data_IF_661146835085
#
_entry.id   IF_661146835085
#
_cell.length_a   1.000
_cell.length_b   1.000
_cell.length_c   1.000
_cell.angle_alpha   90.00
_cell.angle_beta   90.00
_cell.angle_gamma   90.00
#
_symmetry.space_group_name_H-M   'P 1'
#
loop_
_entity.id
_entity.type
_entity.pdbx_description
1 polymer ?
#
# COMPACT_ATOMS: atom_id res chain seq x y z
N UNK A 1 -6.38 12.31 -16.20
CA UNK A 1 -7.74 12.11 -15.58
C UNK A 1 -7.88 10.60 -14.32
N UNK A 2 -7.39 10.60 -13.39
CA UNK A 2 -7.05 9.17 -12.45
C UNK A 2 -8.16 8.32 -13.06
N UNK A 3 -7.57 7.04 -13.11
CA UNK A 3 -8.46 6.13 -13.36
C UNK A 3 -8.55 5.08 -11.87
N UNK A 4 -9.68 4.95 -11.60
CA UNK A 4 -9.76 3.64 -10.40
C UNK A 4 -10.69 2.21 -10.77
N UNK A 5 -10.22 1.35 -10.18
CA UNK A 5 -11.03 0.31 -10.50
C UNK A 5 -11.98 -0.12 -9.54
N UNK A 6 -13.19 -0.43 -9.39
CA UNK A 6 -13.84 -0.50 -8.26
C UNK A 6 -14.19 -2.05 -8.64
N UNK A 7 -13.85 -3.09 -7.34
CA UNK A 7 -14.12 -4.42 -7.65
C UNK A 7 -15.25 -4.48 -6.31
N UNK A 8 -15.99 -4.99 -6.48
CA UNK A 8 -17.62 -5.41 -5.68
C UNK A 8 -18.91 -5.60 -6.37
N UNK A 9 -18.92 -6.83 -5.23
CA UNK A 9 -20.62 -8.03 -5.73
C UNK A 9 -21.23 -6.92 -5.63
N UNK A 10 -21.69 -6.30 -4.48
CA UNK A 10 -22.76 -5.30 -3.90
C UNK A 10 -23.40 -4.43 -5.36
N UNK A 11 -24.70 -4.77 -6.27
CA UNK A 11 -24.58 -3.81 -7.31
C UNK A 11 -24.80 -2.56 -6.80
N UNK A 12 -25.30 -2.22 -5.33
CA UNK A 12 -26.03 -0.62 -5.19
C UNK A 12 -24.95 -0.31 -4.22
N UNK A 13 -24.24 -0.99 -3.90
CA UNK A 13 -23.09 -0.16 -3.62
C UNK A 13 -21.61 0.13 -4.53
N UNK A 14 -21.71 -0.76 -5.50
CA UNK A 14 -20.72 -0.42 -6.46
C UNK A 14 -21.12 0.67 -7.28
N UNK A 15 -23.01 0.45 -7.32
CA UNK A 15 -23.19 2.14 -8.16
C UNK A 15 -22.87 3.35 -7.23
N UNK A 16 -22.98 2.97 -5.92
CA UNK A 16 -23.00 4.67 -5.08
C UNK A 16 -21.92 4.94 -5.24
N UNK A 17 -20.35 3.70 -5.11
CA UNK A 17 -19.28 4.18 -5.15
C UNK A 17 -19.14 4.99 -6.26
N UNK A 18 -19.16 4.73 -7.67
CA UNK A 18 -19.12 4.75 -9.08
C UNK A 18 -19.85 6.42 -9.59
N UNK A 19 -20.71 6.47 -8.73
CA UNK A 19 -21.56 7.68 -9.17
C UNK A 19 -20.66 8.48 -8.27
N UNK A 20 -20.34 8.55 -6.90
CA UNK A 20 -19.39 9.56 -6.38
C UNK A 20 -18.10 9.92 -6.51
N UNK A 21 -17.54 8.62 -7.38
CA UNK A 21 -16.00 8.65 -7.59
C UNK A 21 -16.08 9.78 -8.96
N UNK A 22 -16.93 9.43 -9.63
CA UNK A 22 -17.27 9.93 -11.06
C UNK A 22 -17.46 11.61 -10.77
N UNK A 23 -18.31 11.77 -9.67
CA UNK A 23 -18.62 13.49 -9.50
C UNK A 23 -17.48 13.96 -9.06
N UNK A 24 -16.09 13.50 -8.55
CA UNK A 24 -15.35 14.19 -8.48
C UNK A 24 -14.21 14.08 -9.33
N UNK A 25 -14.68 13.68 -10.71
CA UNK A 25 -13.46 14.15 -11.70
C UNK A 25 -13.00 12.78 -11.76
N UNK A 26 -12.81 11.26 -11.01
CA UNK A 26 -12.41 10.29 -11.48
C UNK A 26 -12.84 9.52 -12.61
N UNK A 27 -12.38 8.94 -13.55
CA UNK A 27 -12.67 8.09 -14.40
C UNK A 27 -12.36 6.52 -13.67
N UNK A 28 -14.16 5.96 -13.90
CA UNK A 28 -14.53 4.82 -12.88
C UNK A 28 -14.54 3.47 -13.94
N UNK A 29 -13.80 2.44 -13.60
CA UNK A 29 -14.25 1.41 -14.09
C UNK A 29 -14.58 0.70 -13.05
N UNK A 30 -15.91 -0.19 -13.11
CA UNK A 30 -16.55 -0.89 -11.71
C UNK A 30 -17.01 -2.57 -12.13
N UNK A 31 -16.44 -3.38 -11.41
CA UNK A 31 -16.79 -4.53 -11.87
C UNK A 31 -17.40 -5.74 -10.40
N UNK A 32 -17.92 -6.38 -10.76
CA UNK A 32 -18.67 -7.46 -9.48
C UNK A 32 -18.15 -8.30 -9.24
N UNK A 33 -16.82 -8.82 -9.95
CA UNK A 33 -15.92 -10.29 -9.73
C UNK A 33 -14.14 -9.95 -9.47
N UNK A 34 -13.71 -10.97 -8.90
CA UNK A 34 -12.09 -10.79 -8.96
C UNK A 34 -11.65 -11.56 -10.07
N UNK A 35 -12.46 -12.48 -11.30
CA UNK A 35 -11.52 -12.43 -12.26
C UNK A 35 -12.20 -11.07 -13.45
N UNK A 36 -13.11 -10.64 -13.39
CA UNK A 36 -13.42 -9.60 -13.97
C UNK A 36 -12.35 -8.14 -13.89
N UNK A 37 -11.96 -7.98 -12.29
CA UNK A 37 -11.07 -7.37 -12.04
C UNK A 37 -9.47 -7.42 -12.90
N UNK A 38 -8.75 -8.57 -12.56
CA UNK A 38 -7.39 -8.98 -12.96
C UNK A 38 -7.52 -8.68 -14.65
N UNK A 39 -8.70 -9.02 -15.05
CA UNK A 39 -8.75 -8.45 -16.82
C UNK A 39 -8.89 -7.33 -16.96
N UNK A 40 -9.64 -6.67 -16.42
CA UNK A 40 -9.93 -5.02 -16.35
C UNK A 40 -8.92 -4.23 -16.33
N UNK A 41 -7.94 -4.40 -14.98
CA UNK A 41 -6.71 -3.69 -14.66
C UNK A 41 -5.69 -4.54 -15.64
N UNK A 42 -5.20 -5.99 -16.74
CA UNK A 42 -4.40 -5.84 -17.31
C UNK A 42 -4.58 -5.36 -18.64
N UNK A 43 -5.62 -5.29 -19.01
CA UNK A 43 -6.78 -4.42 -20.75
C UNK A 43 -6.29 -3.20 -20.04
N UNK A 44 -6.35 -2.47 -19.16
CA UNK A 44 -6.22 -1.11 -18.60
C UNK A 44 -5.42 -0.69 -17.38
N UNK A 45 -4.51 -0.55 -17.53
CA UNK A 45 -3.94 -0.25 -16.14
C UNK A 45 -4.64 0.85 -15.22
N UNK A 46 -5.33 0.61 -13.95
CA UNK A 46 -5.87 1.52 -13.27
C UNK A 46 -4.57 2.76 -12.17
N UNK A 47 -5.10 3.97 -12.04
CA UNK A 47 -3.97 4.39 -10.76
C UNK A 47 -4.00 3.99 -9.35
N UNK A 48 -5.41 3.55 -9.15
CA UNK A 48 -5.56 2.74 -7.92
C UNK A 48 -6.99 2.02 -7.98
N UNK A 49 -7.20 0.43 -7.27
CA UNK A 49 -8.21 -0.33 -7.14
C UNK A 49 -8.43 -0.26 -5.66
N UNK A 50 -9.79 -0.12 -6.00
CA UNK A 50 -10.65 -0.48 -4.83
C UNK A 50 -11.44 -1.73 -4.84
N UNK A 51 -10.79 -2.67 -3.77
CA UNK A 51 -10.98 -3.95 -3.68
C UNK A 51 -12.32 -4.29 -2.19
N UNK A 52 -13.32 -5.37 -2.51
CA UNK A 52 -13.94 -6.34 -1.63
C UNK A 52 -13.26 -7.52 -1.20
N UNK A 53 -13.09 -7.80 -0.20
CA UNK A 53 -12.73 -9.18 -0.03
C UNK A 53 -14.13 -10.45 -0.37
N UNK A 54 -15.19 -10.23 -0.23
CA UNK A 54 -16.42 -10.84 -0.32
C UNK A 54 -16.56 -11.04 -1.51
N UNK A 55 -15.86 -11.48 -2.47
CA UNK A 55 -16.22 -11.68 -3.69
C UNK A 55 -16.79 -13.19 -4.53
N UNK A 56 -17.44 -12.86 -5.16
CA UNK A 56 -18.66 -14.59 -5.39
C UNK A 56 -17.35 -15.76 -5.89
N UNK A 57 -16.62 -14.79 -6.89
CA UNK A 57 -15.58 -15.99 -7.41
C UNK A 57 -14.10 -16.42 -6.89
N UNK A 58 -13.81 -15.27 -6.10
CA UNK A 58 -12.26 -15.41 -5.83
C UNK A 58 -12.47 -14.59 -4.50
N UNK A 59 -11.73 -14.99 -3.35
CA UNK A 59 -11.15 -14.22 -2.57
C UNK A 59 -10.62 -12.88 -2.83
N UNK A 60 -10.82 -11.65 -2.34
CA UNK A 60 -10.27 -10.29 -2.55
C UNK A 60 -8.86 -10.50 -1.93
N UNK A 61 -8.40 -11.21 -1.45
CA UNK A 61 -6.80 -11.31 -0.71
C UNK A 61 -6.37 -12.07 -2.52
N UNK A 62 -6.89 -13.01 -2.90
CA UNK A 62 -6.46 -13.69 -4.12
C UNK A 62 -5.92 -12.64 -5.49
N UNK A 63 -7.41 -11.93 -5.59
CA UNK A 63 -7.69 -10.93 -6.39
C UNK A 63 -5.83 -9.93 -5.83
N UNK A 64 -6.01 -9.29 -4.59
CA UNK A 64 -4.64 -8.29 -4.80
C UNK A 64 -3.45 -9.09 -5.06
N UNK A 65 -3.18 -10.23 -4.42
CA UNK A 65 -1.79 -11.19 -4.88
C UNK A 65 -1.82 -11.18 -6.27
N UNK A 66 -2.66 -11.60 -7.26
CA UNK A 66 -2.44 -11.79 -8.32
C UNK A 66 -2.13 -10.50 -9.17
N UNK A 67 -2.83 -9.16 -8.48
CA UNK A 67 -2.54 -7.81 -8.87
C UNK A 67 -1.15 -8.06 -8.80
N UNK A 68 -0.18 -7.89 -7.71
CA UNK A 68 0.94 -7.76 -7.09
C UNK A 68 1.66 -8.44 -8.01
N UNK A 69 1.40 -9.68 -8.43
CA UNK A 69 2.07 -10.32 -9.01
C UNK A 69 3.07 -9.62 -10.72
N UNK A 70 2.54 -8.07 -10.94
CA UNK A 70 3.05 -7.59 -12.15
C UNK A 70 2.38 -5.87 -12.00
N UNK A 71 1.59 -5.73 -11.10
CA UNK A 71 1.50 -4.43 -11.03
C UNK A 71 1.90 -3.82 -9.51
N UNK A 72 2.10 -2.25 -9.29
CA UNK A 72 2.61 -1.57 -7.74
C UNK A 72 1.51 -0.73 -7.63
N UNK A 73 0.32 -0.87 -8.61
CA UNK A 73 -1.42 0.15 -8.17
C UNK A 73 -1.46 0.40 -6.63
N UNK A 74 -1.73 1.30 -5.95
CA UNK A 74 -2.17 1.45 -5.02
C UNK A 74 -3.53 0.47 -4.72
N UNK A 75 -4.03 -0.13 -3.46
CA UNK A 75 -5.20 -0.82 -3.76
C UNK A 75 -5.51 -0.59 -2.05
N UNK A 76 -7.24 -0.31 -2.18
CA UNK A 76 -7.58 0.17 -1.17
C UNK A 76 -8.47 -1.14 -0.92
N UNK A 77 -8.57 -2.02 0.43
CA UNK A 77 -9.54 -2.59 0.68
C UNK A 77 -10.82 -2.21 1.27
N UNK A 78 -11.96 -3.12 0.75
CA UNK A 78 -12.77 -2.65 1.19
C UNK A 78 -13.50 -3.79 1.86
N UNK A 79 -14.15 -4.11 3.32
CA UNK A 79 -14.49 -5.10 4.11
C UNK A 79 -15.47 -5.14 5.47
N UNK A 80 -16.17 -5.89 5.35
CA UNK A 80 -17.39 -5.76 6.04
C UNK A 80 -17.04 -6.89 7.47
N UNK A 81 -15.65 -7.26 7.55
CA UNK A 81 -15.15 -8.27 8.64
C UNK A 81 -14.17 -7.07 9.32
N UNK A 82 -14.21 -6.58 10.26
CA UNK A 82 -13.90 -5.93 11.30
C UNK A 82 -12.67 -6.75 12.09
N UNK A 83 -11.82 -7.60 11.80
CA UNK A 83 -11.44 -8.89 12.43
C UNK A 83 -9.87 -8.12 11.88
N UNK A 84 -8.79 -8.00 13.25
CA UNK A 84 -7.63 -7.73 13.42
C UNK A 84 -6.44 -8.52 12.32
N UNK A 85 -7.19 -9.68 12.13
CA UNK A 85 -6.34 -11.13 11.71
C UNK A 85 -6.75 -10.93 10.26
N UNK A 86 -7.77 -10.62 9.69
CA UNK A 86 -8.42 -9.95 8.29
C UNK A 86 -7.48 -8.85 7.42
N UNK A 87 -7.48 -7.85 7.79
CA UNK A 87 -6.56 -6.66 8.19
C UNK A 87 -5.23 -7.23 7.88
N UNK A 88 -4.80 -7.80 8.59
CA UNK A 88 -3.22 -8.03 8.84
C UNK A 88 -2.70 -8.94 7.06
N UNK A 89 -4.13 -9.95 6.87
CA UNK A 89 -4.26 -10.77 6.12
C UNK A 89 -3.89 -10.69 4.55
N UNK A 90 -4.99 -8.68 4.34
CA UNK A 90 -5.01 -8.18 2.72
C UNK A 90 -3.82 -7.28 2.75
N UNK A 91 -3.18 -6.78 4.19
CA UNK A 91 -2.16 -6.22 3.96
C UNK A 91 -0.69 -7.01 3.54
N UNK A 92 -0.50 -7.96 4.53
CA UNK A 92 0.24 -8.91 3.70
C UNK A 92 0.29 -9.55 2.06
N UNK A 93 -1.19 -9.69 1.98
CA UNK A 93 -0.98 -10.03 0.40
C UNK A 93 -0.56 -8.75 -0.39
N UNK A 94 -0.37 -7.42 0.29
CA UNK A 94 -0.24 -5.82 -0.09
C UNK A 94 -1.42 -4.85 -0.90
N UNK A 95 -2.20 -5.30 0.01
CA UNK A 95 -2.86 -4.23 -0.09
C UNK A 95 -2.34 -2.48 0.99
N UNK A 96 -2.78 -1.50 0.21
CA UNK A 96 -2.43 -0.28 0.43
C UNK A 96 -2.66 0.57 2.22
N UNK A 97 -4.26 0.29 1.86
CA UNK A 97 -5.01 0.48 3.13
C UNK A 97 -6.25 -0.32 3.27
N UNK A 98 -7.28 -0.07 4.33
CA UNK A 98 -8.13 -0.84 4.31
C UNK A 98 -9.46 -0.16 5.25
N UNK A 99 -10.66 -0.03 4.68
CA UNK A 99 -11.73 0.40 5.15
C UNK A 99 -12.63 -0.56 5.60
N UNK A 100 -13.48 -0.51 6.25
CA UNK A 100 -13.85 -1.66 7.18
C UNK A 100 -15.50 -0.95 6.70
N UNK A 101 -16.42 -1.95 6.88
CA UNK A 101 -17.72 -1.06 6.22
C UNK A 101 -19.07 -1.60 7.62
N UNK A 102 -19.81 -0.65 7.89
CA UNK A 102 -19.86 0.69 6.91
C UNK A 102 -18.77 1.60 7.10
N UNK A 103 -18.99 2.81 6.06
CA UNK A 103 -18.11 3.53 5.97
C UNK A 103 -18.43 4.83 5.53
N UNK A 104 -17.95 5.92 5.77
CA UNK A 104 -18.41 7.31 5.37
C UNK A 104 -17.42 7.82 3.97
N UNK A 105 -18.51 8.12 2.85
CA UNK A 105 -17.97 8.51 1.72
C UNK A 105 -16.41 9.26 1.70
N UNK A 106 -16.97 10.21 2.45
CA UNK A 106 -15.87 11.17 2.52
C UNK A 106 -14.36 10.71 3.03
N UNK A 107 -14.44 10.09 3.32
CA UNK A 107 -13.28 9.00 4.72
C UNK A 107 -12.86 8.12 3.39
N UNK A 108 -13.75 7.44 2.94
CA UNK A 108 -13.45 6.78 1.54
C UNK A 108 -12.50 7.73 0.27
N UNK A 109 -12.93 8.83 -0.09
CA UNK A 109 -12.60 9.95 -0.93
C UNK A 109 -11.22 10.02 -0.36
N UNK A 110 -11.24 10.54 0.97
CA UNK A 110 -9.82 10.83 1.56
C UNK A 110 -9.00 10.04 1.19
N UNK A 111 -9.06 9.12 1.70
CA UNK A 111 -8.22 7.75 1.59
C UNK A 111 -7.72 7.51 0.39
N UNK A 112 -8.73 7.52 -0.87
CA UNK A 112 -8.14 7.69 -2.63
C UNK A 112 -7.47 8.40 -2.65
N UNK A 113 -7.63 10.00 -2.28
CA UNK A 113 -6.35 10.94 -2.11
C UNK A 113 -5.11 10.80 -1.61
N UNK A 114 -4.82 10.57 -0.85
CA UNK A 114 -3.96 10.13 0.06
C UNK A 114 -3.06 9.25 -0.43
N UNK A 115 -3.70 7.80 -1.08
CA UNK A 115 -3.20 6.85 -1.80
C UNK A 115 -2.62 6.85 -3.07
N UNK A 116 -3.32 8.33 -3.82
CA UNK A 116 -2.68 8.99 -5.30
C UNK A 116 -1.89 9.86 -4.93
N UNK A 117 -2.30 10.21 -4.43
CA UNK A 117 -0.83 11.46 -3.89
C UNK A 117 0.45 10.98 -3.27
N UNK A 118 0.79 9.87 -2.46
CA UNK A 118 1.28 8.94 -2.30
C UNK A 118 2.44 8.30 -3.38
N UNK A 119 1.20 8.23 -4.69
CA UNK A 119 1.84 7.88 -5.99
C UNK A 119 2.42 9.17 -6.70
N UNK A 120 2.44 9.92 -6.32
CA UNK A 120 3.09 11.29 -7.49
C UNK A 120 3.89 12.19 -6.56
N UNK A 121 4.27 12.03 -5.26
CA UNK A 121 5.09 13.16 -4.68
C UNK A 121 6.24 12.38 -3.89
N UNK A 122 7.70 13.08 -4.11
CA UNK A 122 8.97 13.02 -3.76
C UNK A 122 9.70 14.24 -3.43
N UNK A 123 9.45 14.36 -2.39
CA UNK A 123 11.32 15.46 -1.99
C UNK A 123 11.44 14.35 -1.52
N UNK A 124 13.14 14.21 -2.73
CA UNK A 124 14.34 13.60 -1.98
C UNK A 124 15.47 13.70 -0.97
N UNK A 125 16.21 12.77 -0.64
CA UNK A 125 16.82 12.86 -0.51
C UNK A 125 18.05 13.92 -0.89
N UNK A 126 19.39 13.97 -0.49
CA UNK A 126 20.43 14.57 -0.79
C UNK A 126 21.40 13.82 -1.76
N UNK A 127 20.75 12.94 -1.17
CA UNK A 127 21.59 11.57 -1.97
C UNK A 127 20.81 10.47 -2.59
N UNK A 128 20.07 10.34 -3.66
CA UNK A 128 19.12 9.85 -4.05
C UNK A 128 19.71 8.29 -4.21
N UNK A 129 20.48 7.76 -3.91
CA UNK A 129 21.00 6.53 -4.54
C UNK A 129 21.36 5.95 -2.54
N UNK A 130 20.84 4.86 -2.27
CA UNK A 130 21.75 4.22 -1.17
C UNK A 130 21.92 3.05 -1.05
N UNK A 131 23.47 3.01 -1.04
CA UNK A 131 23.67 1.40 -1.03
C UNK A 131 23.93 1.00 0.25
N UNK A 132 23.88 -0.51 0.39
CA UNK A 132 24.13 -1.28 1.46
C UNK A 132 24.44 -2.17 0.74
N UNK A 133 25.21 -3.50 1.97
CA UNK A 133 25.74 -4.58 1.76
C UNK A 133 24.86 -5.49 0.90
N UNK A 134 23.62 -5.61 1.50
CA UNK A 134 22.67 -6.87 1.25
C UNK A 134 21.85 -5.74 -0.37
N UNK A 135 21.65 -4.64 -0.18
CA UNK A 135 20.53 -3.80 -1.11
C UNK A 135 21.28 -2.84 -2.00
N UNK A 136 20.71 -2.42 -2.95
CA UNK A 136 21.10 -1.26 -3.54
C UNK A 136 19.21 -0.35 -3.86
N UNK A 137 18.77 0.82 -3.31
CA UNK A 137 17.63 1.20 -3.15
C UNK A 137 18.27 3.46 -4.03
N UNK A 138 17.60 3.29 -5.40
CA UNK A 138 17.34 4.54 -6.20
C UNK A 138 15.98 4.70 -5.87
N UNK A 139 16.08 5.81 -5.45
CA UNK A 139 14.89 6.44 -4.85
C UNK A 139 14.36 7.46 -6.11
N UNK A 140 15.06 8.16 -6.47
CA UNK A 140 14.77 9.22 -7.93
C UNK A 140 14.07 8.08 -9.03
N UNK A 141 14.65 6.71 -9.44
CA UNK A 141 14.41 5.94 -10.33
C UNK A 141 12.93 4.84 -9.64
N UNK A 142 13.08 4.91 -8.49
CA UNK A 142 11.71 4.23 -7.57
C UNK A 142 12.70 2.75 -8.08
N UNK A 143 14.13 1.87 -7.76
CA UNK A 143 14.21 1.03 -8.36
C UNK A 143 14.61 0.55 -6.97
N UNK A 144 14.91 -0.93 -6.33
CA UNK A 144 15.15 -1.85 -5.61
C UNK A 144 15.86 -3.04 -6.01
N UNK A 145 17.28 -3.15 -5.80
CA UNK A 145 17.85 -4.45 -5.91
C UNK A 145 18.48 -5.23 -4.94
N UNK A 146 18.21 -6.44 -4.82
CA UNK A 146 19.08 -6.49 -4.05
C UNK A 146 20.14 -8.04 -4.88
N UNK A 147 21.42 -7.98 -4.31
CA UNK A 147 22.37 -8.19 -5.98
C UNK A 147 22.00 -7.77 -7.16
N UNK A 148 22.05 -8.92 -8.16
CA UNK A 148 21.48 -8.80 -9.36
C UNK A 148 19.74 -8.97 -9.78
N UNK A 149 19.31 -9.23 -8.61
CA UNK A 149 17.92 -9.20 -8.52
C UNK A 149 17.01 -8.09 -8.84
N UNK A 150 16.15 -7.55 -9.32
CA UNK A 150 15.56 -6.37 -9.09
C UNK A 150 14.16 -6.99 -8.05
N UNK A 151 14.17 -5.57 -7.38
CA UNK A 151 12.76 -6.16 -6.14
C UNK A 151 11.84 -4.98 -5.95
N UNK A 152 10.68 -5.64 -6.58
CA UNK A 152 9.51 -4.76 -6.33
C UNK A 152 8.89 -4.58 -5.19
N UNK A 153 8.92 -3.00 -4.95
CA UNK A 153 8.64 -2.18 -3.81
C UNK A 153 6.90 -1.12 -4.28
N UNK A 154 5.99 -1.84 -3.51
CA UNK A 154 4.58 -0.83 -3.53
C UNK A 154 4.72 0.83 -3.29
N UNK A 155 4.18 1.81 -4.08
CA UNK A 155 4.24 2.77 -3.36
C UNK A 155 4.05 3.21 -1.75
N UNK A 156 3.38 2.51 -0.62
CA UNK A 156 3.54 2.64 0.37
C UNK A 156 4.54 2.17 1.24
N UNK A 157 5.46 0.88 0.42
CA UNK A 157 6.58 0.66 1.09
C UNK A 157 7.72 1.54 0.69
N UNK A 158 7.77 2.11 -0.70
CA UNK A 158 8.92 3.50 -0.93
C UNK A 158 8.67 4.06 -0.13
N UNK A 159 7.60 4.97 0.34
CA UNK A 159 6.79 5.82 1.51
C UNK A 159 7.76 5.72 3.04
N UNK A 160 7.65 4.50 3.36
CA UNK A 160 8.28 3.86 4.42
C UNK A 160 10.03 3.88 4.57
N UNK A 161 10.10 3.65 3.27
CA UNK A 161 11.25 3.62 3.12
C UNK A 161 12.75 4.95 3.12
N UNK A 162 11.49 6.06 2.27
CA UNK A 162 12.10 7.63 2.09
C UNK A 162 11.94 8.01 3.30
N UNK A 163 10.76 7.85 4.28
CA UNK A 163 10.34 8.57 5.67
C UNK A 163 12.06 8.13 6.62
N UNK A 164 12.25 7.40 6.49
CA UNK A 164 13.22 6.33 7.53
C UNK A 164 15.02 7.14 6.98
N UNK A 165 14.89 7.03 5.13
CA UNK A 165 16.14 7.59 4.78
C UNK A 165 16.20 9.28 5.17
N UNK A 166 15.42 9.52 4.68
CA UNK A 166 15.61 11.17 5.28
C UNK A 166 16.36 11.29 6.91
N UNK A 167 16.08 10.66 7.44
CA UNK A 167 16.88 10.66 8.48
C UNK A 167 17.60 8.97 8.93
N UNK A 168 18.83 8.98 8.09
CA UNK A 168 19.73 7.38 8.65
C UNK A 168 19.96 7.38 10.17
N UNK A 169 19.82 6.25 10.90
CA UNK A 169 20.44 6.34 12.22
C UNK A 169 19.39 7.04 13.08
N UNK A 170 18.42 7.54 12.60
CA UNK A 170 17.56 8.56 14.02
C UNK A 170 16.09 7.86 13.88
N UNK A 171 15.82 7.55 15.10
CA UNK A 171 14.62 6.58 15.76
C UNK A 171 13.42 7.34 15.27
N UNK A 172 12.59 6.73 14.49
CA UNK A 172 11.39 7.80 14.46
C UNK A 172 10.05 6.74 15.38
N UNK A 173 9.46 7.74 15.57
CA UNK A 173 7.80 6.78 15.83
C UNK A 173 7.16 6.47 14.96
N UNK A 174 6.41 5.12 15.65
CA UNK A 174 5.42 4.67 15.22
C UNK A 174 4.17 5.80 14.46
N UNK A 175 3.88 6.36 15.56
CA UNK A 175 2.74 7.52 14.99
C UNK A 175 3.15 8.59 14.16
N UNK A 176 4.33 8.69 14.40
CA UNK A 176 4.63 10.01 13.20
C UNK A 176 4.90 9.17 11.74
N UNK A 177 5.34 8.10 12.22
CA UNK A 177 5.58 6.88 10.41
C UNK A 177 4.19 7.05 10.02
N UNK A 178 3.24 6.65 10.90
CA UNK A 178 2.10 6.14 10.38
C UNK A 178 1.09 7.62 9.75
N UNK A 179 1.29 8.88 10.76
CA UNK A 179 1.19 10.24 10.06
C UNK A 179 1.83 10.45 8.93
N UNK A 180 3.07 10.83 9.02
CA UNK A 180 3.84 10.78 7.40
C UNK A 180 3.46 10.01 6.50
N UNK A 181 3.33 8.56 6.59
CA UNK A 181 2.83 7.88 5.77
C UNK A 181 1.75 7.49 5.13
N UNK A 182 0.69 7.39 6.20
CA UNK A 182 -1.12 7.33 5.71
C UNK A 182 -1.71 8.99 6.15
N UNK A 183 -1.05 9.46 6.27
CA UNK A 183 -1.84 11.00 7.43
C UNK A 183 -2.63 10.83 8.41
N UNK A 184 -3.22 12.48 8.96
CA UNK A 184 -3.30 11.93 9.98
C UNK A 184 -4.70 11.15 10.13
N UNK A 185 -4.45 10.77 11.56
CA UNK A 185 -6.05 10.21 11.93
C UNK A 185 -5.38 8.53 12.07
N UNK A 186 -4.28 8.15 11.60
CA UNK A 186 -3.59 6.66 11.15
C UNK A 186 -2.48 6.39 12.65
N UNK A 187 -2.30 6.92 13.55
CA UNK A 187 -1.53 6.99 14.48
C UNK A 187 -1.39 5.86 15.40
N UNK A 188 -3.07 5.47 15.22
CA UNK A 188 -3.10 4.11 16.07
C UNK A 188 -3.10 2.65 15.58
N UNK A 189 -2.65 2.94 14.13
CA UNK A 189 -2.98 1.61 13.25
C UNK A 189 -1.34 0.88 13.33
N UNK A 190 -1.01 0.76 14.38
CA UNK A 190 0.24 0.23 14.92
C UNK A 190 0.53 -1.23 14.12
N UNK A 191 -0.18 -1.87 13.48
CA UNK A 191 -0.52 -2.91 12.82
C UNK A 191 0.06 -3.28 11.21
N UNK A 192 -0.61 -1.44 10.78
CA UNK A 192 0.25 -1.54 9.69
C UNK A 192 1.75 -1.29 9.50
N UNK A 193 2.15 -0.98 10.36
CA UNK A 193 3.74 -0.73 10.42
C UNK A 193 4.62 -2.05 10.83
N UNK A 194 4.04 -2.63 11.72
CA UNK A 194 4.90 -4.51 11.61
C UNK A 194 4.51 -4.88 10.37
N UNK A 195 3.52 -5.06 9.61
CA UNK A 195 3.33 -5.72 8.34
C UNK A 195 3.99 -5.26 7.10
N UNK A 196 4.26 -3.86 7.34
CA UNK A 196 5.03 -3.66 6.17
C UNK A 196 6.63 -3.10 6.16
N UNK A 197 6.75 -2.98 7.78
CA UNK A 197 8.36 -3.56 7.72
C UNK A 197 8.76 -5.44 7.57
N UNK A 198 7.46 -6.28 7.83
CA UNK A 198 7.85 -7.13 7.40
C UNK A 198 8.14 -7.87 6.39
N UNK A 199 7.41 -7.32 5.47
CA UNK A 199 7.29 -7.13 3.92
C UNK A 199 8.62 -6.49 3.10
N UNK A 200 8.91 -5.12 3.71
CA UNK A 200 10.29 -5.38 3.68
C UNK A 200 11.33 -5.84 3.75
N UNK A 201 11.74 -6.25 5.01
CA UNK A 201 12.48 -7.19 5.52
C UNK A 201 13.03 -8.50 4.89
N UNK A 202 11.24 -8.69 4.04
CA UNK A 202 11.72 -10.17 3.34
C UNK A 202 11.84 -9.73 1.87
N UNK A 203 12.19 -9.00 1.44
CA UNK A 203 12.32 -8.09 0.57
C UNK A 203 13.62 -7.84 0.45
N UNK A 204 13.97 -7.66 1.10
CA UNK A 204 15.94 -6.62 1.24
C UNK A 204 16.90 -6.98 1.88
N UNK A 205 16.34 -7.25 3.25
CA UNK A 205 17.36 -7.83 4.18
C UNK A 205 17.97 -9.69 3.69
N UNK A 206 18.50 -9.95 4.21
CA UNK A 206 19.54 -10.96 3.99
C UNK A 206 18.71 -11.80 5.06
N UNK A 207 18.45 -11.91 6.13
CA UNK A 207 17.46 -11.94 7.23
C UNK A 207 16.71 -11.36 8.09
N UNK A 208 15.17 -11.98 7.35
CA UNK A 208 13.89 -10.79 7.57
C UNK A 208 13.68 -11.19 9.41
N UNK A 209 13.93 -11.98 9.84
CA UNK A 209 14.15 -12.18 11.48
C UNK A 209 15.21 -11.57 12.37
N UNK A 210 15.99 -11.62 11.90
CA UNK A 210 17.22 -10.13 12.31
C UNK A 210 17.57 -9.36 11.54
N UNK A 211 17.09 -8.57 11.23
CA UNK A 211 17.07 -6.67 10.65
C UNK A 211 18.51 -6.48 10.84
N UNK A 212 19.12 -5.88 10.04
CA UNK A 212 20.51 -5.17 9.36
C UNK A 212 20.15 -3.99 9.99
N UNK A 213 19.13 -3.68 8.84
CA UNK A 213 18.63 -2.13 8.23
C UNK A 213 17.97 -1.54 8.71
N UNK A 214 16.82 -2.35 8.79
CA UNK A 214 15.16 -1.40 9.42
C UNK A 214 14.70 -2.67 10.67
N UNK A 215 15.62 -1.55 11.59
CA UNK A 215 15.57 -2.06 12.93
C UNK A 215 14.21 -1.59 13.78
N UNK A 216 13.21 -2.42 14.57
CA UNK A 216 12.29 -2.40 15.16
C UNK A 216 13.06 -1.70 16.70
N UNK A 217 12.77 -0.56 17.27
CA UNK A 217 12.68 -0.64 18.82
C UNK A 217 11.33 -0.50 19.15
N UNK A 218 11.04 -2.23 19.83
CA UNK A 218 9.96 -2.71 20.39
C UNK A 218 9.08 -1.36 21.51
N UNK A 219 7.77 -0.50 21.58
CA UNK A 219 6.91 -0.24 21.80
C UNK A 219 7.26 0.96 21.27
N UNK A 220 8.38 2.08 20.69
CA UNK A 220 9.49 3.09 20.46
C UNK A 220 9.25 3.61 18.78
N UNK A 221 9.43 2.57 17.81
CA UNK A 221 9.68 3.02 16.26
C UNK A 221 10.33 2.31 15.69
N UNK A 222 10.86 3.08 14.28
CA UNK A 222 11.81 2.28 13.32
C UNK A 222 12.72 2.90 13.20
N UNK A 223 13.84 2.86 13.02
CA UNK A 223 15.21 3.49 12.14
C UNK A 223 15.49 2.39 10.78
N UNK A 224 16.63 3.39 10.09
CA UNK A 224 17.07 2.65 9.27
C UNK A 224 18.45 2.67 9.54
N UNK A 225 19.07 1.21 9.85
CA UNK A 225 20.71 1.77 9.78
C UNK A 225 21.65 1.16 8.28
N UNK A 226 22.22 2.27 8.61
CA UNK A 226 23.03 2.11 6.90
C UNK A 226 24.12 1.49 6.86
#
# INVERSE_FOLDING_TARGET
MQRLLIVEDEPALRRALTINLKARHYEVEAVGTGTAALKAAAATPPDLAIIDLGLPDLDGVEVIAGLRGWSTVPIIVLSARDSQAQKVRALDAGADDYVTKPFGMDELVARVRAALRRADVHELPVDPVVTTAAFTLDLAAKRARRGETDVRLTPTEWHLVEALLRRPGTLVSGAQLLAEVWGPGYEKETNYLRVYFAQLRRKLEESPSHPRYFITEPGVGYRFEP
#
